data_IF_479518211504
#
_entry.id   IF_479518211504
#
_cell.length_a   1.000
_cell.length_b   1.000
_cell.length_c   1.000
_cell.angle_alpha   90.00
_cell.angle_beta   90.00
_cell.angle_gamma   90.00
#
_symmetry.space_group_name_H-M   'P 1'
#
loop_
_entity.id
_entity.type
_entity.pdbx_description
1 polymer ?
#
# COMPACT_ATOMS: atom_id res chain seq x y z
N UNK A 1 -24.74 -31.98 -9.11
CA UNK A 1 -23.83 -31.61 -9.11
C UNK A 1 -23.56 -30.17 -9.77
N UNK A 2 -23.14 -29.97 -8.69
CA UNK A 2 -23.60 -28.07 -9.12
C UNK A 2 -22.62 -27.16 -10.02
N UNK A 3 -22.75 -26.22 -10.81
CA UNK A 3 -21.66 -25.51 -11.52
C UNK A 3 -20.94 -25.39 -11.23
N UNK A 4 -20.85 -24.67 -9.63
CA UNK A 4 -19.89 -23.71 -8.79
C UNK A 4 -18.65 -25.02 -8.28
N UNK A 5 -18.65 -26.62 -8.84
CA UNK A 5 -17.65 -27.61 -8.03
C UNK A 5 -16.97 -27.60 -9.20
N UNK A 6 -17.70 -27.63 -10.89
CA UNK A 6 -17.21 -27.46 -11.92
C UNK A 6 -16.03 -26.24 -12.07
N UNK A 7 -16.54 -25.50 -11.72
CA UNK A 7 -15.70 -23.92 -11.86
C UNK A 7 -14.35 -23.95 -10.88
N UNK A 8 -14.82 -24.89 -9.71
CA UNK A 8 -13.46 -24.47 -8.54
C UNK A 8 -12.91 -25.66 -9.35
N UNK A 9 -12.92 -26.79 -9.54
CA UNK A 9 -11.99 -27.53 -10.06
C UNK A 9 -11.17 -26.95 -11.92
N UNK A 10 -11.93 -26.48 -12.16
CA UNK A 10 -11.06 -25.76 -13.02
C UNK A 10 -10.70 -24.45 -12.93
N UNK A 11 -10.92 -23.94 -11.96
CA UNK A 11 -9.39 -22.45 -11.40
C UNK A 11 -8.19 -23.20 -10.97
N UNK A 12 -8.30 -23.92 -10.59
CA UNK A 12 -7.12 -25.32 -10.33
C UNK A 12 -5.77 -25.74 -11.43
N UNK A 13 -6.94 -26.17 -12.33
CA UNK A 13 -6.05 -26.57 -13.82
C UNK A 13 -6.16 -25.50 -14.95
N UNK A 14 -6.74 -24.24 -14.42
CA UNK A 14 -6.52 -23.26 -15.19
C UNK A 14 -5.24 -22.82 -16.50
N UNK A 15 -5.35 -22.54 -17.59
CA UNK A 15 -4.32 -22.01 -18.41
C UNK A 15 -4.09 -20.80 -18.27
N UNK A 16 -3.06 -19.79 -18.34
CA UNK A 16 -2.79 -18.44 -18.53
C UNK A 16 -3.95 -17.37 -18.51
N UNK A 17 -4.61 -17.91 -19.82
CA UNK A 17 -5.69 -17.16 -20.48
C UNK A 17 -6.89 -17.67 -19.41
N UNK A 18 -7.43 -18.51 -19.60
CA UNK A 18 -8.94 -18.58 -18.78
C UNK A 18 -8.89 -18.14 -17.39
N UNK A 19 -7.61 -17.77 -16.66
CA UNK A 19 -7.17 -17.29 -15.36
C UNK A 19 -7.80 -15.84 -15.62
N UNK A 20 -8.07 -15.19 -16.68
CA UNK A 20 -7.97 -13.76 -16.84
C UNK A 20 -9.62 -13.95 -16.53
N UNK A 21 -10.18 -15.17 -17.16
CA UNK A 21 -11.64 -14.76 -17.29
C UNK A 21 -12.20 -15.13 -15.69
N UNK A 22 -11.55 -16.39 -14.94
CA UNK A 22 -11.79 -16.79 -13.95
C UNK A 22 -11.42 -15.92 -12.26
N UNK A 23 -10.31 -14.80 -13.08
CA UNK A 23 -10.48 -13.60 -12.53
C UNK A 23 -10.96 -12.86 -11.63
N UNK A 24 -12.32 -12.63 -12.47
CA UNK A 24 -13.39 -12.09 -12.28
C UNK A 24 -14.30 -12.45 -11.79
N UNK A 25 -14.38 -13.82 -11.62
CA UNK A 25 -15.67 -14.39 -10.68
C UNK A 25 -16.05 -13.94 -9.82
N UNK A 26 -17.06 -14.32 -9.36
CA UNK A 26 -17.97 -13.43 -8.54
C UNK A 26 -18.07 -14.52 -6.96
N UNK A 27 -18.00 -16.04 -7.02
CA UNK A 27 -17.75 -16.56 -6.04
C UNK A 27 -16.44 -16.52 -5.72
N UNK A 28 -16.47 -16.63 -3.84
CA UNK A 28 -15.43 -16.64 -3.36
C UNK A 28 -14.19 -17.79 -3.52
N UNK A 29 -14.83 -18.83 -3.10
CA UNK A 29 -14.72 -20.60 -3.83
C UNK A 29 -13.85 -20.74 -4.55
N UNK A 30 -14.27 -20.04 -6.00
CA UNK A 30 -13.47 -19.93 -6.98
C UNK A 30 -12.36 -19.13 -6.98
N UNK A 31 -12.07 -18.19 -6.26
CA UNK A 31 -11.19 -17.30 -6.03
C UNK A 31 -9.93 -17.77 -5.19
N UNK A 32 -10.27 -18.62 -4.35
CA UNK A 32 -9.84 -19.18 -3.35
C UNK A 32 -8.94 -20.11 -4.10
N UNK A 33 -9.55 -21.14 -4.90
CA UNK A 33 -9.20 -21.76 -5.74
C UNK A 33 -7.80 -21.31 -6.52
N UNK A 34 -7.96 -20.41 -7.10
CA UNK A 34 -7.02 -19.59 -8.13
C UNK A 34 -5.88 -19.38 -7.40
N UNK A 35 -5.74 -19.26 -5.76
CA UNK A 35 -4.65 -18.82 -4.94
C UNK A 35 -3.93 -20.10 -5.15
N UNK A 36 -4.33 -21.24 -5.62
CA UNK A 36 -3.51 -22.53 -5.25
C UNK A 36 -3.57 -23.22 -6.64
N UNK A 37 -3.46 -22.27 -7.38
CA UNK A 37 -3.38 -22.05 -9.23
C UNK A 37 -1.56 -22.49 -9.18
N UNK A 38 -0.81 -23.26 -10.05
CA UNK A 38 0.42 -22.78 -10.55
C UNK A 38 1.05 -21.60 -11.11
N UNK A 39 -0.16 -21.48 -12.08
CA UNK A 39 0.09 -20.32 -13.22
C UNK A 39 -0.54 -19.23 -11.99
N UNK A 40 -0.76 -19.00 -11.45
CA UNK A 40 -1.01 -17.51 -10.42
C UNK A 40 -0.13 -16.84 -10.19
N UNK A 41 0.28 -15.85 -11.15
CA UNK A 41 1.71 -15.37 -11.04
C UNK A 41 1.28 -13.89 -9.97
N UNK A 42 2.23 -13.05 -10.39
CA UNK A 42 2.40 -11.58 -10.07
C UNK A 42 1.14 -10.51 -10.37
N UNK A 43 1.35 -10.85 -11.65
CA UNK A 43 0.19 -10.14 -12.59
C UNK A 43 -1.05 -10.54 -12.39
N UNK A 44 -1.33 -11.30 -12.15
CA UNK A 44 -2.86 -12.18 -12.40
C UNK A 44 -3.17 -11.87 -10.78
N UNK A 45 -2.29 -12.24 -9.64
CA UNK A 45 -2.51 -11.51 -7.97
C UNK A 45 -2.87 -10.34 -8.66
N UNK A 46 -2.17 -9.02 -9.11
CA UNK A 46 -1.97 -7.76 -9.05
C UNK A 46 -3.52 -7.42 -9.59
N UNK A 47 -3.75 -8.17 -10.64
CA UNK A 47 -5.27 -7.98 -11.34
C UNK A 47 -6.26 -7.83 -10.42
N UNK A 48 -5.95 -9.56 -9.64
CA UNK A 48 -7.15 -9.62 -8.83
C UNK A 48 -7.73 -9.02 -7.67
N UNK A 49 -6.41 -7.97 -7.17
CA UNK A 49 -6.17 -6.96 -5.66
C UNK A 49 -6.44 -5.99 -7.00
N UNK A 50 -6.73 -5.73 -7.80
CA UNK A 50 -7.77 -4.45 -8.44
C UNK A 50 -9.30 -4.01 -8.19
N UNK A 51 -9.56 -5.45 -7.94
CA UNK A 51 -11.03 -5.39 -7.91
C UNK A 51 -11.18 -4.83 -6.54
N UNK A 52 -12.29 -3.68 -6.40
CA UNK A 52 -12.35 -2.49 -5.15
C UNK A 52 -13.42 -3.65 -4.38
N UNK A 53 -14.44 -4.72 -4.98
CA UNK A 53 -15.37 -5.49 -4.27
C UNK A 53 -14.82 -7.46 -4.01
N UNK A 54 -13.65 -6.81 -3.60
CA UNK A 54 -13.00 -8.30 -3.35
C UNK A 54 -13.59 -8.28 -1.74
N UNK A 55 -13.96 -10.04 -1.63
CA UNK A 55 -14.12 -10.34 -0.02
C UNK A 55 -12.74 -10.11 0.75
N UNK A 56 -12.93 -9.70 1.58
CA UNK A 56 -11.88 -9.84 2.87
C UNK A 56 -11.45 -11.10 3.28
N UNK A 57 -11.87 -12.32 3.19
CA UNK A 57 -11.21 -13.70 3.39
C UNK A 57 -10.40 -13.93 1.98
N UNK A 58 -10.66 -13.45 0.77
CA UNK A 58 -9.86 -13.54 -0.25
C UNK A 58 -8.23 -12.36 0.17
N UNK A 59 -8.59 -11.18 0.62
CA UNK A 59 -7.33 -10.55 0.49
C UNK A 59 -6.57 -11.29 1.83
N UNK A 60 -7.16 -11.63 3.19
CA UNK A 60 -6.27 -12.65 4.26
C UNK A 60 -5.47 -13.66 3.57
N UNK A 61 -6.58 -14.46 3.20
CA UNK A 61 -5.56 -15.58 2.45
C UNK A 61 -4.25 -14.85 1.62
N UNK A 62 -4.51 -14.12 0.37
CA UNK A 62 -3.64 -13.73 0.12
C UNK A 62 -2.02 -13.38 1.16
N UNK A 63 -2.88 -12.32 2.04
CA UNK A 63 -1.57 -11.78 3.57
C UNK A 63 -1.10 -12.99 4.17
N UNK A 64 -1.80 -14.17 4.34
CA UNK A 64 -1.74 -15.06 5.01
C UNK A 64 -0.51 -16.05 4.13
N UNK A 65 -0.71 -16.18 2.77
CA UNK A 65 0.50 -16.94 1.90
C UNK A 65 1.69 -16.05 1.48
N UNK A 66 3.01 -16.30 2.51
CA UNK A 66 4.05 -15.64 2.50
C UNK A 66 4.54 -16.29 0.84
N UNK A 67 4.58 -17.06 0.36
CA UNK A 67 4.72 -17.04 -1.43
C UNK A 67 4.40 -15.88 -1.99
N UNK A 68 3.06 -15.54 -1.86
CA UNK A 68 2.38 -14.41 -2.58
C UNK A 68 2.65 -13.07 -2.54
N UNK A 69 2.93 -12.80 -1.19
CA UNK A 69 3.75 -11.53 -0.82
C UNK A 69 5.35 -11.89 -1.10
N UNK A 70 5.52 -12.35 -2.12
CA UNK A 70 7.30 -12.26 -2.36
C UNK A 70 7.33 -10.90 -3.00
N UNK A 71 6.27 -10.51 -3.89
CA UNK A 71 6.83 -9.15 -5.04
C UNK A 71 6.25 -8.14 -4.04
N UNK A 72 7.08 -6.65 -4.39
CA UNK A 72 6.77 -5.93 -4.01
C UNK A 72 5.12 -5.10 -4.18
N UNK A 73 4.81 -5.53 -5.57
CA UNK A 73 3.63 -4.91 -6.06
C UNK A 73 2.38 -5.62 -5.48
N UNK A 74 2.63 -7.23 -5.34
CA UNK A 74 1.08 -7.49 -4.67
C UNK A 74 1.23 -6.79 -2.94
N UNK A 75 2.60 -6.69 -2.09
CA UNK A 75 2.22 -5.89 -0.60
C UNK A 75 1.67 -4.78 -1.38
N UNK A 76 2.12 -3.86 -1.94
CA UNK A 76 1.72 -2.51 -2.26
C UNK A 76 0.38 -2.62 -2.58
N UNK A 77 -0.16 -3.29 -3.54
CA UNK A 77 -1.56 -3.84 -4.18
C UNK A 77 -2.55 -3.83 -3.04
N UNK A 78 -2.59 -4.60 -2.05
CA UNK A 78 -2.92 -5.11 -0.83
C UNK A 78 -2.94 -4.26 -0.11
N UNK A 79 -1.88 -3.22 0.65
CA UNK A 79 -1.85 -2.42 1.60
C UNK A 79 -2.66 -1.25 1.33
N UNK A 80 -2.75 -0.74 0.10
CA UNK A 80 -3.44 0.39 -0.40
C UNK A 80 -5.26 -0.36 -0.61
N UNK A 81 -5.41 -1.97 -0.85
CA UNK A 81 -6.87 -1.84 -1.17
C UNK A 81 -7.78 -1.40 -0.11
N UNK A 82 -9.25 -1.22 -0.65
CA UNK A 82 -9.55 -0.31 0.47
C UNK A 82 -10.36 -1.39 1.17
N UNK A 83 -10.20 -2.77 1.16
CA UNK A 83 -11.18 -3.84 2.24
C UNK A 83 -10.18 -4.17 2.95
N UNK A 84 -8.63 -4.15 2.59
CA UNK A 84 -8.08 -5.12 3.38
C UNK A 84 -8.05 -4.83 4.75
N UNK A 85 -8.39 -5.71 5.78
CA UNK A 85 -7.94 -5.48 7.61
C UNK A 85 -7.21 -4.51 7.92
N UNK A 86 -7.48 -3.45 8.27
CA UNK A 86 -6.56 -2.42 9.22
C UNK A 86 -5.15 -3.54 9.52
N UNK A 87 -4.89 -4.66 10.25
CA UNK A 87 -4.03 -4.96 10.89
C UNK A 87 -2.77 -5.40 9.95
N UNK A 88 -3.71 -6.18 8.87
CA UNK A 88 -2.88 -6.29 7.68
C UNK A 88 -1.83 -5.66 6.76
N UNK A 89 -2.53 -4.08 6.29
CA UNK A 89 -2.15 -3.21 6.01
C UNK A 89 -1.44 -2.80 6.64
N UNK A 90 -0.76 -2.65 8.10
CA UNK A 90 -0.47 -2.02 8.72
C UNK A 90 0.89 -2.46 8.71
N UNK A 91 0.93 -4.59 9.21
CA UNK A 91 2.06 -5.20 8.51
C UNK A 91 2.73 -4.98 7.44
N UNK A 92 1.93 -4.62 6.59
CA UNK A 92 2.91 -4.52 5.57
C UNK A 92 3.56 -2.99 5.24
N UNK A 93 2.77 -1.86 5.63
CA UNK A 93 3.79 -0.59 5.58
C UNK A 93 5.05 -0.81 6.17
N UNK A 94 5.23 -1.27 6.40
CA UNK A 94 7.00 -1.60 6.95
C UNK A 94 7.82 -2.33 5.67
N UNK A 95 7.43 -2.86 4.63
CA UNK A 95 7.49 -3.57 3.31
C UNK A 95 7.95 -2.49 2.40
N UNK A 96 7.09 -1.39 2.14
CA UNK A 96 6.67 0.17 1.49
C UNK A 96 7.78 0.52 1.13
N UNK A 97 8.09 0.87 0.25
CA UNK A 97 9.05 2.32 -0.32
C UNK A 97 8.37 3.59 0.18
N UNK A 98 9.38 4.21 0.18
CA UNK A 98 9.33 5.47 0.73
C UNK A 98 8.73 6.44 0.52
N UNK A 99 8.06 6.65 -1.20
CA UNK A 99 6.91 7.37 -1.46
C UNK A 99 5.64 6.78 -1.58
N UNK A 100 5.57 5.19 -1.71
CA UNK A 100 4.48 4.47 -1.14
C UNK A 100 3.92 5.15 -0.20
N UNK A 101 4.89 4.75 1.14
CA UNK A 101 4.50 5.60 2.48
C UNK A 101 3.94 6.68 2.36
N UNK A 102 4.22 7.92 1.57
CA UNK A 102 3.89 9.18 1.46
C UNK A 102 2.60 8.95 1.04
N UNK A 103 2.54 8.29 0.09
CA UNK A 103 1.08 8.01 -0.80
C UNK A 103 0.24 7.47 0.14
N UNK A 104 0.32 6.45 1.33
CA UNK A 104 -0.69 6.20 2.34
C UNK A 104 -0.70 7.14 3.08
N UNK A 105 -0.29 7.90 3.70
CA UNK A 105 0.05 9.20 4.34
C UNK A 105 -1.03 10.54 4.02
N UNK A 106 -1.25 10.02 2.49
CA UNK A 106 -1.62 11.85 1.98
C UNK A 106 -3.47 11.34 1.43
N UNK A 107 -3.15 10.05 1.02
CA UNK A 107 -4.44 9.68 0.31
C UNK A 107 -5.62 9.82 0.67
N UNK A 108 -6.68 10.41 0.54
CA UNK A 108 -8.35 10.29 1.37
C UNK A 108 -8.90 9.31 1.58
N UNK A 109 -9.28 9.00 2.40
CA UNK A 109 -9.93 7.43 2.64
C UNK A 109 -9.80 6.09 3.23
N UNK A 110 -8.00 6.67 3.40
CA UNK A 110 -6.67 5.44 4.47
C UNK A 110 -7.59 6.10 5.62
N UNK A 111 -7.23 4.94 6.80
CA UNK A 111 -7.65 5.18 8.19
C UNK A 111 -6.80 6.75 8.85
N UNK A 112 -6.85 7.23 10.20
CA UNK A 112 -6.17 7.86 10.75
C UNK A 112 -5.08 7.32 11.10
N UNK A 113 -5.43 5.69 11.87
CA UNK A 113 -4.14 5.10 12.13
C UNK A 113 -3.07 4.90 11.11
N UNK A 114 -3.55 4.25 9.87
CA UNK A 114 -2.43 3.80 8.95
C UNK A 114 -1.92 5.27 8.68
N UNK A 115 -2.65 6.01 8.33
CA UNK A 115 -1.85 7.67 8.02
C UNK A 115 -0.90 7.58 9.23
N UNK A 116 -0.92 7.91 10.64
CA UNK A 116 0.23 7.98 11.80
C UNK A 116 1.04 7.13 11.53
N UNK A 117 0.86 6.00 11.39
CA UNK A 117 1.65 4.79 11.04
C UNK A 117 2.59 4.94 9.79
N UNK A 118 2.41 5.05 8.45
CA UNK A 118 2.95 5.99 7.32
C UNK A 118 3.44 6.98 7.65
N UNK A 119 3.08 8.09 8.63
CA UNK A 119 3.69 9.15 8.88
C UNK A 119 5.16 9.05 10.13
N UNK A 120 4.88 8.34 10.82
CA UNK A 120 6.01 7.69 11.97
C UNK A 120 6.93 6.86 11.26
N UNK A 121 6.72 5.83 10.62
CA UNK A 121 8.00 5.39 9.46
C UNK A 121 8.66 6.52 8.69
N UNK A 122 8.23 7.51 8.16
CA UNK A 122 8.71 8.48 7.52
C UNK A 122 10.04 8.76 8.29
N UNK A 123 9.16 9.81 9.21
CA UNK A 123 9.84 10.26 10.56
C UNK A 123 10.90 9.10 10.52
N UNK A 124 11.28 8.31 11.01
CA UNK A 124 12.11 7.05 11.77
C UNK A 124 13.07 7.03 10.96
N UNK A 125 12.92 7.20 9.56
CA UNK A 125 13.79 6.71 8.37
C UNK A 125 14.49 7.97 7.97
N UNK A 126 14.03 9.63 8.31
CA UNK A 126 14.17 10.76 7.87
C UNK A 126 16.09 11.28 8.14
N UNK A 127 16.08 10.47 9.18
CA UNK A 127 17.49 10.89 9.21
C UNK A 127 18.35 10.61 8.61
N UNK A 128 18.51 9.38 8.22
CA UNK A 128 19.44 8.47 7.20
C UNK A 128 18.90 8.74 5.53
N UNK A 129 17.99 9.41 5.43
CA UNK A 129 17.53 10.19 4.15
C UNK A 129 18.72 10.77 3.49
N UNK A 130 19.10 10.41 2.30
CA UNK A 130 19.73 11.37 1.12
C UNK A 130 19.37 12.72 1.41
N UNK A 131 19.83 13.99 0.94
CA UNK A 131 19.49 15.18 0.61
C UNK A 131 18.15 15.57 -0.73
N UNK A 132 18.32 14.61 -1.59
CA UNK A 132 17.54 14.62 -2.64
C UNK A 132 16.16 14.06 -1.96
N UNK A 133 16.12 12.53 -1.37
CA UNK A 133 14.97 12.90 -0.83
C UNK A 133 14.37 13.31 0.33
N UNK A 134 15.34 13.96 0.69
CA UNK A 134 14.66 14.83 1.61
C UNK A 134 14.05 16.30 0.81
N UNK A 135 14.45 16.61 -0.42
CA UNK A 135 13.80 17.48 -0.96
C UNK A 135 12.90 17.07 -1.68
N UNK A 136 12.54 15.72 -2.23
CA UNK A 136 11.49 15.35 -2.87
C UNK A 136 10.28 15.12 -1.76
N UNK A 137 10.76 15.11 -0.26
CA UNK A 137 9.76 14.60 0.74
C UNK A 137 9.02 16.13 1.19
N UNK A 138 10.20 17.39 0.97
CA UNK A 138 9.80 18.87 1.27
C UNK A 138 8.91 19.49 0.31
N UNK A 139 8.95 18.73 -1.24
CA UNK A 139 7.82 19.10 -2.09
C UNK A 139 6.74 18.60 -1.92
N UNK A 140 5.99 16.88 -1.56
CA UNK A 140 4.96 16.47 -1.04
C UNK A 140 4.95 15.41 -0.47
N UNK A 141 6.06 15.55 0.22
CA UNK A 141 5.46 14.87 1.73
C UNK A 141 3.93 15.09 2.86
N UNK A 142 3.57 14.29 3.87
CA UNK A 142 3.07 14.71 4.42
C UNK A 142 2.91 16.19 5.54
N UNK A 143 2.04 16.63 5.97
CA UNK A 143 2.64 17.89 7.11
C UNK A 143 3.54 17.10 8.02
N UNK A 144 3.09 16.73 9.09
CA UNK A 144 4.39 16.11 9.74
C UNK A 144 5.62 16.06 9.66
N UNK A 145 5.76 15.64 8.62
CA UNK A 145 7.06 15.00 7.95
C UNK A 145 7.54 16.46 6.90
N UNK A 146 6.88 17.51 6.96
CA UNK A 146 7.25 18.53 6.15
C UNK A 146 8.07 19.39 7.24
N UNK A 147 6.91 19.30 8.57
CA UNK A 147 7.26 20.42 10.11
C UNK A 147 8.69 19.33 10.34
N UNK A 148 9.05 18.39 10.35
CA UNK A 148 10.12 17.32 10.82
C UNK A 148 11.09 17.97 9.98
N UNK A 149 11.55 18.33 8.80
CA UNK A 149 12.40 18.75 7.66
C UNK A 149 12.40 20.13 7.93
N UNK A 150 11.84 20.88 8.60
CA UNK A 150 11.44 22.38 8.12
C UNK A 150 12.38 22.59 9.54
N UNK A 151 12.22 21.51 10.79
CA UNK A 151 12.86 21.84 11.82
C UNK A 151 13.97 21.39 11.59
N UNK A 152 14.73 20.07 10.78
CA UNK A 152 16.27 20.11 10.48
C UNK A 152 16.57 21.36 9.79
N UNK A 153 16.13 22.78 9.38
CA UNK A 153 16.65 24.33 8.73
C UNK A 153 17.87 23.59 7.72
N UNK A 154 17.48 22.51 6.94
CA UNK A 154 18.71 22.21 5.88
C UNK A 154 18.32 23.63 4.62
N UNK A 155 19.34 24.41 4.44
CA UNK A 155 19.29 25.43 3.59
C UNK A 155 18.43 25.24 2.29
N UNK A 156 18.79 23.98 1.89
CA UNK A 156 18.35 23.45 0.40
C UNK A 156 16.90 23.31 0.44
N UNK A 157 16.29 22.75 1.24
CA UNK A 157 15.24 22.11 2.00
C UNK A 157 14.03 23.00 2.41
N UNK A 158 15.28 23.86 3.09
CA UNK A 158 13.76 24.87 3.81
C UNK A 158 12.87 26.04 2.84
N UNK A 159 12.79 26.57 1.41
CA UNK A 159 12.26 27.14 0.95
C UNK A 159 11.52 26.40 -0.06
N UNK A 160 11.98 25.23 -0.22
CA UNK A 160 10.95 24.14 -0.54
C UNK A 160 9.81 23.57 0.04
N UNK A 161 10.22 22.92 1.48
CA UNK A 161 8.86 22.62 2.76
C UNK A 161 7.71 23.68 3.00
N UNK A 162 8.74 24.82 2.94
CA UNK A 162 7.35 25.81 2.79
C UNK A 162 6.64 26.16 1.46
N UNK A 163 6.75 25.80 0.68
CA UNK A 163 5.78 25.92 -0.24
C UNK A 163 5.08 24.17 -0.77
N UNK A 164 5.21 23.48 0.73
CA UNK A 164 4.60 21.80 0.36
C UNK A 164 3.09 22.46 0.35
N UNK A 165 2.21 21.69 -0.19
CA UNK A 165 0.93 21.87 -0.10
C UNK A 165 0.31 20.95 1.15
N UNK A 166 0.85 20.32 1.57
CA UNK A 166 0.36 19.42 3.16
C UNK A 166 1.14 20.70 4.16
N UNK A 167 2.02 21.34 3.87
CA UNK A 167 2.08 22.69 5.21
C UNK A 167 1.38 23.15 6.02
N UNK A 168 1.38 23.29 7.24
CA UNK A 168 0.24 23.99 8.07
C UNK A 168 0.97 24.84 9.12
N UNK A 169 0.24 26.01 9.51
CA UNK A 169 0.55 26.66 10.48
C UNK A 169 0.70 26.06 11.53
N UNK A 170 0.10 24.90 12.00
CA UNK A 170 0.47 24.43 13.52
C UNK A 170 1.85 23.75 13.38
N UNK A 171 2.23 23.46 12.04
CA UNK A 171 3.70 22.52 11.96
C UNK A 171 5.22 23.57 11.70
N UNK A 172 4.49 25.06 11.05
CA UNK A 172 5.77 25.94 10.92
C UNK A 172 5.81 26.46 12.64
N UNK A 173 4.56 26.50 13.54
CA UNK A 173 4.76 27.41 14.66
C UNK A 173 5.91 25.90 15.93
N UNK A 174 5.40 24.63 15.67
CA UNK A 174 6.70 24.07 16.08
C UNK A 174 7.47 23.45 15.71
N UNK A 175 7.96 24.64 14.39
CA UNK A 175 9.34 23.95 13.77
C UNK A 175 10.23 24.97 14.66
N UNK A 176 9.43 26.31 14.55
CA UNK A 176 9.97 27.55 15.52
C UNK A 176 10.53 27.89 16.69
N UNK A 177 9.18 26.92 17.74
CA UNK A 177 9.05 26.62 19.02
C UNK A 177 10.30 25.52 19.43
N UNK A 178 11.13 25.39 18.55
CA UNK A 178 12.55 24.52 19.40
C UNK A 178 14.05 25.35 19.62
#
# INVERSE_FOLDING_TARGET
MSEEGSARERALAATSDELAVLLHHASADVLLALLDNPAMEETQLCLLLERKNLPSEILEEVARRKPLLKSYRVKRALAFHPRTPCLISLRLLRDLYLMDLVQVAIVPGVSAELKRNAEDQLLARLPQLPLGQKITLARRGPARVAGALLAEGHEQVVSIVLDNPHMTEAQILRALSR
#
